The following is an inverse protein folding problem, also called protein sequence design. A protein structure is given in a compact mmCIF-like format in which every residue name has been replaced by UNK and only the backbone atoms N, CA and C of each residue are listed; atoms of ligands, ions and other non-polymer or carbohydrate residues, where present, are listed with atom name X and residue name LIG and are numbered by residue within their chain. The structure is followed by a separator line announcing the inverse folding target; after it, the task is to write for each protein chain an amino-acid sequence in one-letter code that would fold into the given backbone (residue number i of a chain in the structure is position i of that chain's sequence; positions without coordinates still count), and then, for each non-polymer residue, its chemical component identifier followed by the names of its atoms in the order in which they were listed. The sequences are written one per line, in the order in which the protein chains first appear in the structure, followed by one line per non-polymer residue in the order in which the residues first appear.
data_IF_070708642879
#
_entry.id   IF_070708642879
#
_cell.length_a   1.000
_cell.length_b   1.000
_cell.length_c   1.000
_cell.angle_alpha   90.00
_cell.angle_beta   90.00
_cell.angle_gamma   90.00
#
_symmetry.space_group_name_H-M   'P 1'
#
loop_
_entity.id
_entity.type
_entity.pdbx_description
1 polymer ?
#
# COMPACT_ATOMS: atom_id res chain seq x y z
N UNK A 1 14.95 -0.66 -24.87
CA UNK A 1 14.91 -2.31 -23.71
C UNK A 1 16.10 -1.84 -23.10
N UNK A 2 15.50 -0.91 -21.82
CA UNK A 2 16.79 -1.00 -20.80
C UNK A 2 16.89 -1.86 -20.59
N UNK A 3 18.25 -2.65 -19.99
CA UNK A 3 18.31 -3.33 -19.77
C UNK A 3 18.34 -3.75 -17.90
N UNK A 4 17.87 -4.80 -18.01
CA UNK A 4 17.29 -4.76 -16.16
C UNK A 4 18.64 -4.46 -15.28
N UNK A 5 18.89 -3.73 -14.51
CA UNK A 5 19.76 -3.45 -13.58
C UNK A 5 20.25 -5.60 -12.98
N UNK A 6 21.23 -5.90 -13.21
CA UNK A 6 21.65 -6.76 -12.56
C UNK A 6 20.88 -6.78 -11.13
N UNK A 7 20.71 -8.65 -10.80
CA UNK A 7 19.75 -8.21 -9.64
C UNK A 7 20.61 -8.26 -8.20
N UNK A 8 20.39 -6.89 -7.57
CA UNK A 8 21.09 -6.73 -7.06
C UNK A 8 20.28 -7.35 -5.90
N UNK A 9 20.37 -8.18 -5.19
CA UNK A 9 19.76 -8.67 -3.95
C UNK A 9 19.49 -7.88 -3.07
N UNK A 10 18.59 -7.32 -3.06
CA UNK A 10 18.06 -6.15 -2.53
C UNK A 10 17.29 -7.00 -0.85
N UNK A 11 18.10 -7.07 0.24
CA UNK A 11 17.46 -7.26 1.40
C UNK A 11 16.51 -6.47 2.06
N UNK A 12 15.56 -7.18 2.52
CA UNK A 12 14.60 -6.21 3.45
C UNK A 12 14.29 -7.07 4.87
N UNK A 13 13.53 -6.54 6.09
CA UNK A 13 13.45 -7.43 7.32
C UNK A 13 12.29 -7.50 6.71
N UNK A 14 11.27 -7.01 5.81
CA UNK A 14 9.54 -7.40 5.31
C UNK A 14 9.48 -6.62 4.29
N UNK A 15 8.80 -7.82 3.37
CA UNK A 15 8.24 -7.52 2.17
C UNK A 15 6.41 -7.53 2.21
N UNK A 16 6.06 -6.18 2.02
CA UNK A 16 4.44 -6.08 1.74
C UNK A 16 3.96 -6.47 0.52
N UNK A 17 2.60 -7.40 0.23
CA UNK A 17 2.73 -7.60 -1.42
C UNK A 17 0.99 -6.88 -1.25
N UNK A 18 1.22 -5.76 -2.08
CA UNK A 18 -0.22 -4.41 -2.15
C UNK A 18 0.06 -3.52 -1.29
N UNK A 19 -0.76 -2.05 -1.99
CA UNK A 19 -1.14 -1.28 -1.54
C UNK A 19 -1.79 -0.34 -1.10
N UNK A 20 -3.16 -1.87 -0.90
CA UNK A 20 -4.29 -1.07 -0.34
C UNK A 20 -4.05 -0.94 0.82
N UNK A 21 -5.25 -0.40 1.80
CA UNK A 21 -5.63 -0.27 3.02
C UNK A 21 -4.77 -1.10 3.63
N UNK A 22 -5.42 -1.78 3.76
CA UNK A 22 -4.02 -2.82 4.85
C UNK A 22 -2.24 -2.62 4.46
N UNK A 23 -2.24 -2.56 2.83
CA UNK A 23 -1.04 -2.61 2.90
C UNK A 23 0.09 -1.48 3.42
N UNK A 24 -0.87 0.13 3.39
CA UNK A 24 -0.37 1.14 3.71
C UNK A 24 0.04 1.18 5.63
N UNK A 25 -1.12 0.32 5.42
CA UNK A 25 -1.16 0.55 7.63
C UNK A 25 0.28 -0.23 7.80
N UNK A 26 0.23 -1.98 7.50
CA UNK A 26 1.58 -2.44 7.53
C UNK A 26 2.91 -2.25 7.72
N UNK A 27 3.00 -1.12 6.09
CA UNK A 27 4.16 -0.56 5.76
C UNK A 27 4.52 0.74 7.24
N UNK A 28 3.70 1.69 7.27
CA UNK A 28 3.53 2.36 8.40
C UNK A 28 4.00 1.65 9.88
N UNK A 29 3.28 0.70 10.19
CA UNK A 29 3.67 -0.23 11.41
C UNK A 29 4.77 -0.61 11.48
N UNK A 30 5.57 -1.46 10.61
CA UNK A 30 6.59 -1.81 9.90
C UNK A 30 7.83 -0.73 10.30
N UNK A 31 7.39 0.56 9.70
CA UNK A 31 8.52 1.19 9.71
C UNK A 31 8.68 2.09 11.07
N UNK A 32 7.32 2.01 11.70
CA UNK A 32 7.66 2.49 13.25
C UNK A 32 8.51 1.81 14.12
N UNK A 33 8.18 0.22 13.81
CA UNK A 33 9.24 -0.37 14.54
C UNK A 33 11.02 -0.86 14.13
N UNK A 34 11.12 -0.03 13.38
CA UNK A 34 12.38 0.19 12.90
C UNK A 34 13.05 -0.48 12.05
N UNK A 35 12.25 -1.66 11.39
CA UNK A 35 12.27 -2.41 10.08
C UNK A 35 12.03 -1.87 8.82
N UNK A 36 13.10 -2.47 7.80
CA UNK A 36 13.46 -2.22 6.49
C UNK A 36 12.08 -2.64 5.78
N UNK A 37 11.03 -2.04 5.26
CA UNK A 37 10.63 -2.65 4.44
C UNK A 37 10.30 -1.75 2.88
N UNK A 38 9.67 -3.30 2.12
CA UNK A 38 9.67 -2.90 0.79
C UNK A 38 7.83 -3.54 0.88
N UNK A 39 7.37 -2.54 -0.30
CA UNK A 39 6.05 -2.80 -0.60
C UNK A 39 5.85 -2.69 -2.43
N UNK A 40 5.55 -3.59 -2.77
CA UNK A 40 5.30 -4.28 -4.36
C UNK A 40 3.90 -4.09 -4.38
N UNK A 41 3.18 -2.93 -5.32
CA UNK A 41 1.94 -2.48 -6.31
C UNK A 41 2.01 -3.13 -7.68
N UNK A 42 0.86 -3.93 -7.75
CA UNK A 42 0.76 -3.79 -9.35
C UNK A 42 0.11 -3.14 -10.19
N UNK A 43 -0.82 -2.44 -9.08
CA UNK A 43 -1.35 -1.15 -9.94
C UNK A 43 -0.38 0.16 -9.89
N UNK A 44 -0.62 1.33 -10.84
CA UNK A 44 -0.19 2.39 -11.17
C UNK A 44 0.09 3.73 -9.59
N UNK A 45 -0.99 3.27 -9.04
CA UNK A 45 -1.23 4.09 -7.11
C UNK A 45 -1.61 3.30 -6.52
N UNK A 46 -1.52 3.66 -5.32
CA UNK A 46 -2.08 3.14 -3.91
C UNK A 46 -3.91 3.36 -3.84
N UNK A 47 -4.18 2.62 -2.91
CA UNK A 47 -5.62 2.66 -2.72
C UNK A 47 -6.44 1.26 -2.77
N UNK A 48 -6.12 0.15 -3.55
CA UNK A 48 -6.20 -1.35 -3.90
C UNK A 48 -7.58 -1.26 -4.52
N UNK A 49 -8.53 -1.57 -3.61
CA UNK A 49 -9.88 -1.62 -3.96
C UNK A 49 -10.34 -0.41 -4.95
N UNK A 50 -10.16 0.73 -4.43
CA UNK A 50 -10.42 2.10 -4.66
C UNK A 50 -9.74 2.78 -5.65
N UNK A 51 -8.43 1.84 -6.01
CA UNK A 51 -7.60 2.06 -7.08
C UNK A 51 -8.22 1.92 -8.42
N UNK A 52 -9.04 0.39 -8.34
CA UNK A 52 -9.20 -0.64 -9.53
C UNK A 52 -10.47 -0.33 -9.63
N UNK A 53 -11.44 -0.13 -8.88
CA UNK A 53 -12.63 0.04 -9.06
C UNK A 53 -13.81 0.84 -9.44
N UNK A 54 -13.22 2.23 -10.02
CA UNK A 54 -13.99 3.02 -10.44
C UNK A 54 -15.07 3.33 -11.83
N UNK A 55 -16.50 1.93 -11.46
CA UNK A 55 -17.16 2.07 -12.23
C UNK A 55 -17.97 3.12 -11.17
N UNK A 56 -19.39 3.64 -12.52
CA UNK A 56 -20.11 4.62 -11.60
C UNK A 56 -21.08 4.49 -10.58
N UNK A 57 -20.99 4.86 -9.85
CA UNK A 57 -21.70 4.42 -8.50
C UNK A 57 -21.13 3.61 -7.49
N UNK A 58 -19.54 3.80 -7.94
CA UNK A 58 -18.60 2.55 -7.16
C UNK A 58 -18.50 3.57 -5.51
N UNK A 59 -18.73 2.86 -4.43
CA UNK A 59 -19.32 3.56 -3.50
C UNK A 59 -19.12 2.32 -2.27
N UNK A 60 -18.62 2.83 -0.90
CA UNK A 60 -18.42 2.32 0.27
C UNK A 60 -20.11 1.67 1.10
N UNK A 61 -20.07 0.83 1.51
CA UNK A 61 -20.99 0.11 1.86
C UNK A 61 -20.98 0.12 3.69
N UNK A 62 -19.84 0.99 4.00
CA UNK A 62 -19.75 1.27 5.44
C UNK A 62 -19.63 2.78 5.60
N UNK A 63 -20.15 3.00 6.89
CA UNK A 63 -20.33 4.51 6.91
C UNK A 63 -18.54 4.82 6.92
N UNK A 64 -18.54 6.26 6.52
CA UNK A 64 -16.71 6.56 6.15
C UNK A 64 -16.20 6.94 7.63
N UNK A 65 -16.65 7.58 8.95
CA UNK A 65 -15.97 7.22 10.07
C UNK A 65 -15.52 6.01 10.18
N UNK A 66 -15.89 4.81 10.16
CA UNK A 66 -15.59 3.47 10.15
C UNK A 66 -14.69 2.94 9.21
N UNK A 67 -15.13 3.64 8.28
CA UNK A 67 -13.65 3.13 7.20
C UNK A 67 -12.65 4.46 6.59
N UNK A 68 -12.17 4.29 7.56
CA UNK A 68 -10.79 5.54 8.45
C UNK A 68 -9.98 4.38 9.23
N UNK A 69 -8.64 5.24 9.02
CA UNK A 69 -7.75 4.35 10.32
C UNK A 69 -7.58 5.06 11.44
N UNK A 70 -7.13 4.33 12.76
CA UNK A 70 -7.39 4.95 13.95
C UNK A 70 -6.43 4.90 14.55
N UNK A 71 -5.29 5.08 13.95
CA UNK A 71 -3.73 4.99 14.02
C UNK A 71 -3.23 6.17 14.49
N UNK A 72 -3.71 7.39 14.28
CA UNK A 72 -3.24 8.35 14.19
C UNK A 72 -4.62 9.76 14.66
N UNK A 73 -4.69 10.31 15.57
CA UNK A 73 -5.38 11.50 16.14
C UNK A 73 -5.32 12.15 15.25
N UNK A 74 -4.20 12.69 14.74
CA UNK A 74 -4.09 13.65 13.43
C UNK A 74 -4.46 13.96 12.29
N UNK A 75 -4.61 12.56 11.75
CA UNK A 75 -5.36 12.36 10.68
C UNK A 75 -6.41 12.55 11.10
N UNK A 76 -7.38 11.54 11.86
CA UNK A 76 -8.39 12.04 12.06
C UNK A 76 -9.15 12.89 12.22
N UNK A 77 -8.36 13.92 12.76
CA UNK A 77 -8.52 15.58 13.17
C UNK A 77 -8.60 16.21 11.87
N UNK A 78 -8.31 16.29 11.16
CA UNK A 78 -7.43 17.11 9.38
C UNK A 78 -8.48 16.37 8.19
N UNK A 79 -8.91 15.29 8.75
CA UNK A 79 -9.78 14.76 7.34
C UNK A 79 -11.18 14.46 7.89
N UNK A 80 -11.97 14.84 6.94
CA UNK A 80 -13.35 15.30 6.70
C UNK A 80 -14.24 14.48 5.19
N UNK A 81 -14.97 13.57 5.99
CA UNK A 81 -15.43 13.18 4.88
C UNK A 81 -16.82 13.78 4.40
N UNK A 82 -17.22 13.83 3.06
CA UNK A 82 -18.61 14.91 3.03
C UNK A 82 -19.43 13.69 2.59
N UNK A 83 -19.56 12.68 3.22
CA UNK A 83 -21.01 12.07 2.65
C UNK A 83 -20.61 10.90 4.05
N UNK A 84 -21.96 10.56 4.67
CA UNK A 84 -21.66 9.26 5.25
C UNK A 84 -21.35 7.85 4.94
N UNK A 85 -21.79 7.95 3.77
CA UNK A 85 -21.29 6.29 2.53
C UNK A 85 -20.14 7.36 1.76
N UNK A 86 -18.94 7.08 1.61
CA UNK A 86 -17.80 7.70 0.69
C UNK A 86 -18.20 6.77 -0.73
N UNK A 87 -17.86 8.05 -1.92
CA UNK A 87 -17.83 7.62 -3.08
C UNK A 87 -16.29 7.35 -3.01
N UNK A 88 -16.23 6.24 -4.24
CA UNK A 88 -14.52 6.12 -4.75
C UNK A 88 -13.80 7.00 -4.64
N UNK A 89 -13.82 8.09 -5.67
CA UNK A 89 -13.09 9.27 -6.44
C UNK A 89 -12.26 9.72 -4.33
N UNK A 90 -13.43 9.48 -3.06
CA UNK A 90 -13.30 10.34 -2.19
C UNK A 90 -12.21 9.36 -1.33
N UNK A 91 -12.36 7.77 -1.28
CA UNK A 91 -11.99 7.00 -0.79
C UNK A 91 -10.34 6.76 -1.53
N UNK A 92 -10.23 7.23 -3.08
CA UNK A 92 -9.35 7.17 -3.32
C UNK A 92 -7.73 8.03 -2.78
N UNK A 93 -8.88 10.00 -2.70
CA UNK A 93 -8.29 10.80 -2.05
C UNK A 93 -7.69 10.23 -1.06
N UNK A 94 -8.67 9.77 0.15
CA UNK A 94 -7.90 9.38 1.47
C UNK A 94 -6.58 8.59 1.15
N UNK A 95 -6.72 7.66 0.60
CA UNK A 95 -5.77 6.88 0.67
C UNK A 95 -4.19 7.19 0.36
N UNK A 96 -4.72 7.79 -0.81
CA UNK A 96 -3.28 9.23 -1.39
C UNK A 96 -2.50 9.97 -0.58
N UNK A 97 -3.05 10.47 0.05
CA UNK A 97 -3.31 11.30 1.45
C UNK A 97 -2.59 10.92 2.51
N UNK A 98 -3.08 9.74 3.43
CA UNK A 98 -2.64 8.58 3.94
C UNK A 98 -0.66 8.44 3.59
N UNK A 99 -0.88 8.16 3.04
CA UNK A 99 0.83 7.90 1.43
C UNK A 99 1.51 9.15 1.85
N UNK A 100 0.71 9.77 1.68
CA UNK A 100 1.31 11.52 1.17
C UNK A 100 2.07 12.42 3.06
N UNK A 101 1.07 12.07 3.54
CA UNK A 101 1.19 12.67 5.03
C UNK A 101 2.19 11.78 5.54
N UNK A 102 1.98 10.15 5.80
CA UNK A 102 3.37 9.60 6.50
C UNK A 102 4.38 9.38 5.59
N UNK A 103 5.10 9.62 4.13
CA UNK A 103 5.86 9.75 3.57
C UNK A 103 6.04 7.94 2.79
N UNK A 104 4.64 7.00 2.68
CA UNK A 104 4.78 6.02 2.77
C UNK A 104 5.53 5.59 0.90
N UNK A 105 5.72 6.97 0.31
CA UNK A 105 6.01 6.31 -1.28
C UNK A 105 6.97 5.44 -1.76
N UNK A 106 8.01 6.26 -0.42
CA UNK A 106 9.41 6.33 -0.68
C UNK A 106 9.55 5.06 -0.51
N UNK A 107 9.30 4.01 0.05
CA UNK A 107 8.76 2.46 0.12
C UNK A 107 8.05 2.02 -1.02
N UNK A 108 7.22 2.21 -1.69
CA UNK A 108 6.41 1.77 -2.49
C UNK A 108 7.10 1.57 -3.45
N UNK A 109 6.83 0.22 -4.65
CA UNK A 109 7.15 0.03 -5.82
C UNK A 109 5.84 0.14 -6.69
N UNK A 110 5.26 0.99 -7.22
CA UNK A 110 4.25 0.42 -7.87
C UNK A 110 4.52 0.50 -9.82
N UNK A 111 3.48 -0.11 -9.75
CA UNK A 111 3.60 -0.93 -11.30
C UNK A 111 4.53 -2.06 -11.51
N UNK A 112 4.46 -3.32 -10.50
CA UNK A 112 5.91 -3.92 -9.99
C UNK A 112 4.32 -5.16 -9.33
N UNK A 113 4.26 -6.29 -10.39
CA UNK A 113 4.07 -7.36 -9.47
C UNK A 113 4.32 -8.46 -9.22
N UNK A 114 4.35 -8.62 -7.99
CA UNK A 114 5.31 -10.03 -7.35
C UNK A 114 4.02 -11.44 -8.29
N UNK A 115 5.00 -11.97 -8.76
CA UNK A 115 5.07 -13.41 -9.35
C UNK A 115 4.84 -14.33 -8.59
N UNK A 116 5.81 -14.29 -7.97
CA UNK A 116 5.66 -15.73 -6.81
C UNK A 116 6.95 -15.28 -5.38
N UNK A 117 6.39 -15.95 -4.58
CA UNK A 117 6.78 -16.07 -3.22
C UNK A 117 7.48 -17.01 -2.79
N UNK A 118 8.75 -17.31 -2.96
CA UNK A 118 9.63 -18.96 -2.41
C UNK A 118 10.10 -18.72 -1.15
N UNK A 119 9.84 -19.61 -0.05
CA UNK A 119 10.65 -19.75 1.10
C UNK A 119 11.81 -20.85 0.78
N UNK A 120 13.07 -20.16 1.55
CA UNK A 120 14.41 -21.40 1.36
C UNK A 120 14.60 -21.22 2.57
N UNK A 121 14.20 -23.06 2.92
CA UNK A 121 14.79 -23.26 4.25
C UNK A 121 15.81 -23.08 4.99
N UNK A 122 17.11 -23.27 3.95
CA UNK A 122 18.40 -23.13 4.40
C UNK A 122 18.97 -21.69 4.59
N UNK A 123 18.31 -21.23 3.93
CA UNK A 123 18.48 -19.45 4.39
C UNK A 123 17.87 -18.89 5.29
N UNK A 124 16.93 -19.39 5.62
CA UNK A 124 15.84 -18.92 6.37
C UNK A 124 14.77 -17.67 5.68
N UNK A 125 14.74 -17.21 4.76
CA UNK A 125 14.81 -16.11 4.34
C UNK A 125 13.21 -16.45 3.34
N UNK A 126 12.82 -15.67 3.16
CA UNK A 126 11.45 -15.62 1.30
C UNK A 126 12.22 -14.50 0.16
N UNK A 127 11.92 -15.47 -0.94
CA UNK A 127 12.48 -14.85 -2.20
C UNK A 127 11.62 -14.00 -3.11
N UNK A 128 11.57 -13.23 -3.26
CA UNK A 128 10.16 -12.41 -3.97
C UNK A 128 10.21 -11.99 -5.54
N UNK A 129 10.21 -12.42 -5.98
CA UNK A 129 10.04 -12.24 -7.38
C UNK A 129 9.33 -11.31 -8.24
N UNK A 130 9.55 -10.54 -8.75
CA UNK A 130 8.39 -9.36 -9.68
C UNK A 130 8.48 -9.81 -10.82
N UNK A 131 7.61 -8.57 -11.80
CA UNK A 131 8.06 -8.73 -13.02
C UNK A 131 8.62 -7.55 -13.64
N UNK A 132 9.04 -7.06 -12.43
CA UNK A 132 10.33 -5.52 -12.93
C UNK A 132 11.52 -6.11 -12.24
#
# INVERSE_FOLDING_TARGET
MESRPPETECEFDAVVIGAGFGGLYMLHRLRSLGLSVRVYEAGGGVGGTWYWNRYPGARCDVESMQYSYSFSEELEQEWEWSEKYSPQPEILKYANHVAEKFNLHDNIYLSTRVERAVFDENKNRWFIHTDR
#
